data_IF_156705295772
#
_entry.id   IF_156705295772
#
_cell.length_a   1.000
_cell.length_b   1.000
_cell.length_c   1.000
_cell.angle_alpha   90.00
_cell.angle_beta   90.00
_cell.angle_gamma   90.00
#
_symmetry.space_group_name_H-M   'P 1'
#
loop_
_entity.id
_entity.type
_entity.pdbx_description
1 polymer ?
#
# COMPACT_ATOMS: atom_id res chain seq x y z
N UNK A 1 3.64 8.37 17.75
CA UNK A 1 2.76 8.39 16.28
C UNK A 1 3.88 8.35 15.62
N UNK A 2 3.79 6.67 15.18
CA UNK A 2 4.66 6.25 13.75
C UNK A 2 4.50 6.56 13.10
N UNK A 3 2.93 6.94 12.72
CA UNK A 3 2.87 7.39 11.23
C UNK A 3 3.78 8.71 10.91
N UNK A 4 4.18 8.00 9.22
CA UNK A 4 4.92 9.07 8.83
C UNK A 4 3.50 9.87 7.90
N UNK A 5 4.10 10.70 7.42
CA UNK A 5 3.23 11.89 6.22
C UNK A 5 2.56 11.08 5.48
N UNK A 6 3.64 9.89 4.82
CA UNK A 6 3.54 9.02 3.97
C UNK A 6 1.78 7.98 4.29
N UNK A 7 2.02 7.62 5.57
CA UNK A 7 0.71 6.87 5.93
C UNK A 7 -0.17 7.79 6.01
N UNK A 8 -0.60 8.36 6.72
CA UNK A 8 -1.55 9.63 6.57
C UNK A 8 -2.11 9.63 5.31
N UNK A 9 -1.66 10.38 4.34
CA UNK A 9 -1.93 10.44 2.58
C UNK A 9 -2.04 9.23 2.31
N UNK A 10 -1.84 7.80 2.26
CA UNK A 10 -2.56 6.48 1.90
C UNK A 10 -3.88 6.30 2.76
N UNK A 11 -3.63 6.77 3.65
CA UNK A 11 -4.76 5.82 4.84
C UNK A 11 -5.78 7.08 4.76
N UNK A 12 -5.96 8.28 3.57
CA UNK A 12 -7.07 9.28 3.91
C UNK A 12 -7.32 9.48 1.97
N UNK A 13 -6.86 8.58 1.50
CA UNK A 13 -7.03 8.62 -0.35
C UNK A 13 -6.36 9.60 -0.96
N UNK A 14 -5.05 10.16 -0.27
CA UNK A 14 -4.72 11.05 -1.25
C UNK A 14 -3.85 11.20 -3.09
N UNK A 15 -3.78 12.01 -3.73
CA UNK A 15 -3.61 12.08 -4.83
C UNK A 15 -2.41 11.22 -5.01
N UNK A 16 -2.06 10.73 -6.37
CA UNK A 16 -0.70 10.48 -7.09
C UNK A 16 0.09 11.72 -6.64
N UNK A 17 0.39 12.95 -7.18
CA UNK A 17 0.71 13.69 -7.11
C UNK A 17 1.10 13.69 -5.67
N UNK A 18 0.20 14.08 -4.75
CA UNK A 18 0.83 14.01 -3.05
C UNK A 18 1.74 13.15 -2.75
N UNK A 19 1.27 11.74 -3.25
CA UNK A 19 1.95 10.56 -2.74
C UNK A 19 3.77 10.85 -3.22
N UNK A 20 3.30 11.11 -4.51
CA UNK A 20 5.10 11.08 -4.88
C UNK A 20 6.24 12.21 -4.91
N UNK A 21 5.37 13.84 -4.52
CA UNK A 21 5.95 14.53 -3.67
C UNK A 21 6.20 13.96 -2.43
N UNK A 22 5.42 13.26 -1.65
CA UNK A 22 6.30 13.00 -0.10
C UNK A 22 7.56 12.03 -0.35
N UNK A 23 6.76 11.16 -1.58
CA UNK A 23 8.22 9.89 -1.54
C UNK A 23 9.74 10.39 -2.28
N UNK A 24 9.07 11.51 -2.56
CA UNK A 24 10.36 12.21 -3.03
C UNK A 24 11.14 13.22 -2.24
N UNK A 25 10.21 13.52 -1.01
CA UNK A 25 10.84 14.33 -0.13
C UNK A 25 11.46 13.41 1.07
N UNK A 26 10.95 11.91 1.15
CA UNK A 26 11.63 11.13 1.70
C UNK A 26 11.42 10.29 1.57
N UNK A 27 12.25 9.26 0.59
CA UNK A 27 12.03 7.51 0.10
C UNK A 27 11.82 6.68 1.10
N UNK A 28 12.83 6.62 2.17
CA UNK A 28 12.52 5.88 3.19
C UNK A 28 11.52 5.56 3.78
N UNK A 29 10.47 6.34 3.71
CA UNK A 29 9.18 6.33 4.14
C UNK A 29 8.30 5.29 3.71
N UNK A 30 8.34 4.82 1.99
CA UNK A 30 7.60 3.35 2.08
C UNK A 30 7.97 2.29 2.87
N UNK A 31 8.99 2.45 3.45
CA UNK A 31 9.67 1.25 4.40
C UNK A 31 9.06 1.14 5.87
N UNK A 32 8.19 2.24 6.00
CA UNK A 32 8.18 2.08 7.52
C UNK A 32 6.73 1.97 7.57
N UNK A 33 6.99 1.18 9.12
CA UNK A 33 5.80 0.61 9.48
C UNK A 33 4.45 1.61 10.55
N UNK A 34 3.58 1.55 10.19
CA UNK A 34 2.67 2.62 11.65
C UNK A 34 2.21 1.49 12.57
N UNK A 35 1.82 2.03 13.88
CA UNK A 35 2.06 1.15 15.17
C UNK A 35 0.81 0.23 15.23
N UNK A 36 0.12 -0.42 13.59
CA UNK A 36 -0.15 -1.35 13.93
C UNK A 36 0.26 -2.13 12.39
N UNK A 37 1.50 -2.08 12.64
CA UNK A 37 2.49 -2.71 11.40
C UNK A 37 2.38 -2.75 9.95
N UNK A 38 1.37 -1.86 9.71
CA UNK A 38 0.72 -1.71 8.11
C UNK A 38 1.84 -0.67 7.76
N UNK A 39 2.22 -1.12 6.33
CA UNK A 39 3.10 -0.41 5.27
C UNK A 39 2.14 0.54 4.90
N UNK A 40 2.63 1.92 3.65
CA UNK A 40 1.68 2.80 3.28
C UNK A 40 1.37 1.77 1.85
N UNK A 41 1.57 1.06 1.44
CA UNK A 41 0.96 -0.16 0.54
C UNK A 41 -0.36 -0.69 0.93
N UNK A 42 0.25 -1.52 2.36
CA UNK A 42 -1.41 -1.48 2.84
C UNK A 42 -2.18 -0.53 3.23
N UNK A 43 -2.34 0.37 3.32
CA UNK A 43 -3.02 1.79 3.97
C UNK A 43 -3.81 2.25 2.49
N UNK A 44 -2.78 2.18 1.18
CA UNK A 44 -3.67 2.69 0.10
C UNK A 44 -4.67 1.61 -0.43
N UNK A 45 -4.14 0.09 -0.04
CA UNK A 45 -4.79 -1.10 -0.64
C UNK A 45 -6.28 -0.74 0.25
N UNK A 46 -6.16 -0.56 1.80
CA UNK A 46 -7.63 -0.34 2.93
C UNK A 46 -8.18 0.81 2.43
N UNK A 47 -7.79 1.97 1.66
CA UNK A 47 -8.61 2.87 1.05
C UNK A 47 -8.91 2.93 -0.30
N UNK A 48 -8.86 1.96 -0.84
CA UNK A 48 -9.50 1.79 -2.29
C UNK A 48 -8.46 3.05 -3.14
N UNK A 49 -7.19 3.08 -3.11
CA UNK A 49 -6.57 4.05 -3.49
C UNK A 49 -6.45 3.62 -5.39
N UNK A 50 -6.40 4.73 -6.13
CA UNK A 50 -6.14 4.58 -7.61
C UNK A 50 -4.84 3.61 -8.07
N UNK A 51 -5.55 3.08 -9.24
CA UNK A 51 -4.33 2.29 -9.78
C UNK A 51 -3.01 2.79 -9.70
N UNK A 52 -2.78 3.80 -10.26
CA UNK A 52 -1.34 4.71 -10.48
C UNK A 52 -0.72 4.98 -9.20
N UNK A 53 -1.72 5.20 -7.97
CA UNK A 53 -0.99 5.02 -6.49
C UNK A 53 -0.60 3.51 -6.27
N UNK A 54 -1.31 2.83 -6.26
CA UNK A 54 -1.17 1.61 -5.87
C UNK A 54 0.42 1.08 -6.90
N UNK A 55 0.44 1.09 -8.33
CA UNK A 55 1.49 1.12 -9.04
C UNK A 55 2.95 1.77 -8.69
N UNK A 56 2.78 3.12 -8.34
CA UNK A 56 3.88 3.91 -7.56
C UNK A 56 4.83 2.98 -6.30
N UNK A 57 3.81 2.74 -5.82
CA UNK A 57 4.07 2.19 -4.02
C UNK A 57 4.85 1.01 -4.03
N UNK A 58 4.52 0.22 -5.35
CA UNK A 58 4.59 -1.24 -5.87
C UNK A 58 6.15 -0.80 -6.26
N UNK A 59 6.22 -0.21 -7.49
CA UNK A 59 7.36 0.38 -7.84
C UNK A 59 8.56 0.56 -6.96
N UNK A 60 8.17 1.57 -6.29
CA UNK A 60 9.27 2.46 -5.12
C UNK A 60 9.93 1.26 -4.33
N UNK A 61 8.68 0.07 -3.74
CA UNK A 61 8.91 -1.12 -2.92
C UNK A 61 7.76 -2.42 -3.15
N UNK A 62 8.77 -3.37 -4.49
CA UNK A 62 7.88 -4.36 -4.47
C UNK A 62 7.78 -5.74 -3.12
N UNK A 63 8.79 -5.86 -2.17
CA UNK A 63 8.10 -6.49 -1.58
C UNK A 63 7.35 -5.55 -0.46
N UNK A 64 6.71 -4.81 -0.35
CA UNK A 64 5.85 -4.41 0.56
C UNK A 64 4.57 -5.01 0.23
N UNK A 65 4.19 -6.10 -0.40
CA UNK A 65 3.49 -7.02 -0.57
C UNK A 65 3.23 -7.68 -0.20
N UNK A 66 4.03 -8.27 0.26
CA UNK A 66 4.57 -9.38 1.73
C UNK A 66 4.30 -9.00 3.26
N UNK A 67 4.54 -7.59 2.87
CA UNK A 67 4.35 -7.19 4.59
C UNK A 67 3.29 -7.19 5.22
N UNK A 68 3.30 -8.08 6.42
CA UNK A 68 1.77 -8.53 7.03
C UNK A 68 0.99 -7.48 7.98
N UNK A 69 -0.23 -6.47 7.91
CA UNK A 69 -0.17 -5.29 8.62
C UNK A 69 -1.02 -5.88 10.11
N UNK A 70 -2.36 -5.05 10.20
CA UNK A 70 -3.17 -5.61 11.25
C UNK A 70 -3.91 -6.72 11.23
N UNK A 71 -3.93 -7.97 11.87
CA UNK A 71 -4.63 -9.27 11.90
C UNK A 71 -3.15 -10.10 10.87
N UNK A 72 -2.63 -9.74 10.69
CA UNK A 72 -1.47 -10.56 10.06
C UNK A 72 -1.93 -10.59 8.45
N UNK A 73 -2.79 -9.80 8.02
CA UNK A 73 -3.44 -9.41 7.04
C UNK A 73 -1.90 -8.89 5.71
N UNK A 74 -1.91 -9.69 4.33
CA UNK A 74 -0.80 -8.51 3.27
C UNK A 74 -2.28 -7.21 3.16
N UNK A 75 -1.41 -7.14 2.16
CA UNK A 75 -2.25 -5.71 0.71
C UNK A 75 -3.18 -6.42 0.54
N UNK A 76 -2.99 -7.22 -0.35
CA UNK A 76 -3.95 -8.56 -1.10
C UNK A 76 -5.33 -8.61 -0.30
N UNK A 77 -5.23 -9.30 1.30
CA UNK A 77 -6.23 -9.43 1.67
C UNK A 77 -7.24 -8.37 2.21
N UNK A 78 -6.73 -7.26 2.33
CA UNK A 78 -7.28 -6.02 2.61
C UNK A 78 -7.91 -5.71 0.92
N UNK A 79 -7.44 -5.64 0.04
CA UNK A 79 -7.74 -5.17 -1.11
C UNK A 79 -9.55 -6.17 -1.34
N UNK A 80 -8.83 -7.54 -1.42
CA UNK A 80 -10.25 -8.30 -1.47
C UNK A 80 -10.56 -8.07 -0.21
N UNK A 81 -10.72 -7.56 0.36
CA UNK A 81 -11.88 -7.61 2.27
C UNK A 81 -12.80 -6.33 1.42
N UNK A 82 -11.97 -4.96 1.12
CA UNK A 82 -12.87 -3.82 0.81
C UNK A 82 -13.35 -3.92 -0.54
N UNK A 83 -13.37 -5.06 -1.40
CA UNK A 83 -14.07 -4.92 -2.46
C UNK A 83 -13.13 -4.06 -3.72
N UNK A 84 -12.16 -3.81 -3.82
CA UNK A 84 -10.94 -3.23 -4.47
C UNK A 84 -11.25 -3.54 -5.84
N UNK A 85 -11.13 -2.96 -7.07
CA UNK A 85 -11.34 -3.09 -8.47
C UNK A 85 -10.40 -4.61 -9.24
N UNK A 86 -11.40 -5.31 -10.15
CA UNK A 86 -10.39 -6.43 -10.52
C UNK A 86 -8.60 -6.31 -11.19
N UNK A 87 -8.67 -4.98 -11.81
CA UNK A 87 -7.28 -4.14 -12.34
C UNK A 87 -6.27 -4.26 -11.12
N UNK A 88 -6.56 -4.03 -9.47
CA UNK A 88 -5.81 -3.71 -8.71
C UNK A 88 -5.49 -5.10 -8.27
N UNK A 89 -6.70 -6.03 -8.21
CA UNK A 89 -6.51 -7.37 -7.48
C UNK A 89 -5.28 -8.23 -8.55
N UNK A 90 -5.50 -8.22 -10.16
CA UNK A 90 -5.27 -8.31 -11.16
C UNK A 90 -3.62 -7.97 -10.71
N UNK A 91 -3.29 -6.28 -10.62
CA UNK A 91 -1.64 -5.95 -10.18
C UNK A 91 -0.91 -6.42 -9.21
N UNK A 92 -1.53 -6.79 -7.78
CA UNK A 92 -1.15 -7.23 -7.03
C UNK A 92 -0.80 -8.51 -7.39
N UNK A 93 -1.86 -9.64 -7.58
CA UNK A 93 -1.18 -11.12 -8.02
C UNK A 93 -0.54 -11.15 -9.30
N UNK A 94 -0.01 -10.32 -9.88
CA UNK A 94 1.05 -10.37 -11.20
C UNK A 94 2.29 -9.91 -9.97
N UNK A 95 2.18 -9.08 -8.97
CA UNK A 95 3.70 -8.40 -8.48
C UNK A 95 3.74 -9.97 -7.47
N UNK A 96 2.79 -10.41 -6.72
CA UNK A 96 3.30 -11.80 -5.96
C UNK A 96 1.97 -12.81 -6.14
N UNK A 97 2.28 -13.90 -7.05
CA UNK A 97 1.56 -15.06 -7.49
C UNK A 97 0.99 -15.79 -6.50
N UNK A 98 1.99 -16.31 -5.30
CA UNK A 98 2.06 -17.10 -4.43
C UNK A 98 1.31 -16.98 -3.72
N UNK A 99 0.79 -15.10 -3.41
CA UNK A 99 -0.35 -14.60 -2.18
C UNK A 99 -1.36 -15.60 -1.95
N UNK A 100 -1.78 -16.38 -3.38
CA UNK A 100 -3.08 -17.28 -2.92
C UNK A 100 -2.96 -18.77 -2.15
N UNK A 101 -2.26 -19.13 -1.47
CA UNK A 101 -1.74 -19.74 -0.95
C UNK A 101 -1.85 -19.93 0.54
#
# INVERSE_FOLDING_TARGET
YDDTPLHAACAEGASFDTISLLLSAWPDAIKEKDRDGRTPLFLACHQEASLDVISLLLESWPDAIKVRGTYDRTPLHTACAEGAPSEIISLLLRAWPDAIK
#
